data_IF_058995259016
#
_entry.id   IF_058995259016
#
_cell.length_a   1.000
_cell.length_b   1.000
_cell.length_c   1.000
_cell.angle_alpha   90.00
_cell.angle_beta   90.00
_cell.angle_gamma   90.00
#
_symmetry.space_group_name_H-M   'P 1'
#
loop_
_entity.id
_entity.type
_entity.pdbx_description
1 polymer ?
#
# COMPACT_ATOMS: atom_id res chain seq x y z
N UNK A 1 -36.87 7.67 28.90
CA UNK A 1 -36.46 7.37 27.65
C UNK A 1 -35.45 5.68 28.27
N UNK A 2 -34.76 5.78 29.14
CA UNK A 2 -33.99 4.55 29.39
C UNK A 2 -34.58 3.93 29.95
N UNK A 3 -35.90 3.86 30.86
CA UNK A 3 -36.87 2.90 31.64
C UNK A 3 -37.94 2.90 30.77
N UNK A 4 -37.83 2.86 29.27
CA UNK A 4 -39.07 2.11 28.32
C UNK A 4 -38.70 1.34 27.55
N UNK A 5 -37.05 1.20 26.83
CA UNK A 5 -36.38 0.45 26.11
C UNK A 5 -36.32 -0.69 26.84
N UNK A 6 -35.93 -0.10 28.29
CA UNK A 6 -35.74 -2.04 28.90
C UNK A 6 -36.83 -3.25 28.83
N UNK A 7 -38.28 -2.25 29.16
CA UNK A 7 -39.23 -2.97 29.12
C UNK A 7 -39.32 -3.55 27.77
N UNK A 8 -38.69 -3.35 26.57
CA UNK A 8 -39.32 -3.81 25.40
C UNK A 8 -38.90 -5.41 24.89
N UNK A 9 -37.54 -5.77 25.41
CA UNK A 9 -37.09 -7.12 25.43
C UNK A 9 -36.09 -6.80 24.17
N UNK A 10 -35.92 -5.63 23.74
CA UNK A 10 -34.97 -5.60 22.43
C UNK A 10 -33.43 -4.92 22.72
N UNK A 11 -32.66 -5.77 23.37
CA UNK A 11 -31.06 -5.06 23.67
C UNK A 11 -31.10 -4.94 21.86
N UNK A 12 -30.46 -3.40 21.98
CA UNK A 12 -29.84 -2.61 21.24
C UNK A 12 -28.44 -3.10 20.84
N UNK A 13 -28.08 -4.40 20.41
CA UNK A 13 -26.43 -4.92 19.71
C UNK A 13 -25.51 -3.73 19.74
N UNK A 14 -24.76 -3.97 20.44
CA UNK A 14 -23.51 -2.87 20.37
C UNK A 14 -23.09 -2.62 18.93
N UNK A 15 -22.69 -1.53 18.73
CA UNK A 15 -22.02 -1.07 17.60
C UNK A 15 -21.47 -2.69 16.88
N UNK A 16 -22.00 -2.64 15.54
CA UNK A 16 -21.50 -3.41 14.75
C UNK A 16 -20.12 -3.61 14.48
N UNK A 17 -19.28 -4.55 14.12
CA UNK A 17 -18.22 -4.70 13.72
C UNK A 17 -17.54 -3.97 12.54
N UNK A 18 -18.70 -4.11 11.65
CA UNK A 18 -19.50 -2.79 10.38
C UNK A 18 -19.37 -1.05 11.00
N UNK A 19 -20.00 -1.12 11.76
CA UNK A 19 -20.36 0.38 12.37
C UNK A 19 -18.99 0.77 12.63
N UNK A 20 -18.34 0.01 13.35
CA UNK A 20 -16.94 0.41 14.56
C UNK A 20 -15.90 0.84 13.21
N UNK A 21 -16.13 0.02 12.11
CA UNK A 21 -14.43 0.03 11.03
C UNK A 21 -14.83 1.34 10.21
N UNK A 22 -16.19 1.77 10.51
CA UNK A 22 -16.85 3.05 9.49
C UNK A 22 -16.28 3.63 10.20
N UNK A 23 -16.05 4.14 11.94
CA UNK A 23 -16.06 5.46 12.68
C UNK A 23 -14.19 5.26 12.25
N UNK A 24 -13.43 4.26 12.51
CA UNK A 24 -12.38 4.11 12.43
C UNK A 24 -11.85 4.59 11.02
N UNK A 25 -12.21 4.19 10.02
CA UNK A 25 -12.84 4.95 8.99
C UNK A 25 -12.12 6.32 8.67
N UNK A 26 -13.46 7.07 9.36
CA UNK A 26 -13.66 8.58 9.48
C UNK A 26 -12.82 9.20 9.85
N UNK A 27 -12.56 8.65 11.34
CA UNK A 27 -11.32 9.03 12.35
C UNK A 27 -9.84 9.20 11.21
N UNK A 28 -9.22 7.72 10.74
CA UNK A 28 -8.17 7.99 10.17
C UNK A 28 -8.09 9.17 8.88
N UNK A 29 -9.46 9.17 8.30
CA UNK A 29 -9.35 10.27 7.11
C UNK A 29 -9.36 11.79 7.87
N UNK A 30 -9.97 12.19 8.55
CA UNK A 30 -9.82 13.43 9.55
C UNK A 30 -8.56 13.86 10.27
N UNK A 31 -8.08 12.48 10.46
CA UNK A 31 -6.66 12.97 11.20
C UNK A 31 -5.48 13.10 10.13
N UNK A 32 -5.51 12.52 8.77
CA UNK A 32 -4.47 12.76 7.47
C UNK A 32 -5.20 14.04 6.79
N UNK A 33 -6.25 14.33 6.63
CA UNK A 33 -6.68 16.21 6.42
C UNK A 33 -6.00 16.67 7.21
N UNK A 34 -6.18 16.94 8.46
CA UNK A 34 -5.61 17.55 9.44
C UNK A 34 -3.83 17.90 9.10
N UNK A 35 -3.11 16.22 9.28
CA UNK A 35 -1.80 16.57 9.28
C UNK A 35 -1.37 16.68 7.68
N UNK A 36 -1.77 16.76 6.61
CA UNK A 36 -1.95 17.43 5.48
C UNK A 36 -2.08 19.37 5.54
N UNK A 37 -2.93 19.32 6.06
CA UNK A 37 -2.83 21.23 6.45
C UNK A 37 -1.72 21.77 7.11
N UNK A 38 -1.49 20.49 8.20
CA UNK A 38 0.09 21.30 9.24
C UNK A 38 1.02 21.14 8.18
N UNK A 39 1.09 20.20 7.40
CA UNK A 39 2.36 19.89 6.73
C UNK A 39 2.41 21.30 5.57
N UNK A 40 1.39 21.54 4.99
CA UNK A 40 1.48 22.95 4.11
C UNK A 40 1.73 24.23 4.70
N UNK A 41 1.46 24.05 6.01
CA UNK A 41 1.92 25.83 6.43
C UNK A 41 3.31 25.71 7.04
N UNK A 42 3.77 24.66 7.67
CA UNK A 42 5.32 24.50 7.97
C UNK A 42 6.29 24.57 6.66
N UNK A 43 5.70 24.13 4.92
CA UNK A 43 6.74 23.75 4.22
C UNK A 43 6.50 25.58 4.31
N UNK A 44 5.49 26.73 3.61
CA UNK A 44 5.14 27.96 3.55
C UNK A 44 6.17 28.73 4.41
N UNK A 45 6.13 28.58 6.26
CA UNK A 45 6.80 28.85 7.01
C UNK A 45 8.34 29.00 6.68
N UNK A 46 8.57 27.99 6.32
CA UNK A 46 10.35 27.43 6.02
C UNK A 46 10.44 28.01 4.50
N UNK A 47 9.90 28.20 3.61
CA UNK A 47 9.79 28.75 2.72
C UNK A 47 10.43 30.74 2.51
N UNK A 48 9.50 31.01 3.21
CA UNK A 48 9.97 32.23 3.98
C UNK A 48 10.82 32.77 4.49
N UNK A 49 11.32 31.76 5.54
CA UNK A 49 12.42 31.99 6.17
C UNK A 49 13.69 32.31 5.52
N UNK A 50 13.59 30.87 4.09
CA UNK A 50 14.94 30.57 3.26
C UNK A 50 15.01 32.18 2.64
N UNK A 51 13.46 32.44 1.95
CA UNK A 51 13.48 33.83 0.92
C UNK A 51 14.52 35.15 1.52
N UNK A 52 13.59 35.13 3.14
CA UNK A 52 14.30 36.45 3.91
C UNK A 52 16.00 36.32 4.24
N UNK A 53 16.33 35.11 3.69
CA UNK A 53 17.79 35.05 4.12
C UNK A 53 18.00 35.46 2.88
N UNK A 54 17.99 34.89 2.08
CA UNK A 54 18.95 35.17 0.79
C UNK A 54 18.56 36.34 -0.09
N UNK A 55 17.58 37.22 0.43
CA UNK A 55 17.21 38.27 0.44
C UNK A 55 18.29 39.02 1.08
N UNK A 56 18.73 39.30 2.48
CA UNK A 56 19.66 39.41 3.35
C UNK A 56 21.25 39.22 2.67
N UNK A 57 21.43 37.85 2.49
CA UNK A 57 22.89 37.63 1.93
C UNK A 57 23.58 38.51 0.67
N UNK A 58 21.63 38.57 -0.32
CA UNK A 58 21.97 39.70 -1.50
C UNK A 58 22.38 40.58 -0.81
N UNK A 59 21.57 41.63 -0.22
CA UNK A 59 21.61 42.58 0.07
C UNK A 59 23.07 43.15 0.83
N UNK A 60 23.69 42.13 1.69
CA UNK A 60 24.88 42.23 2.12
C UNK A 60 26.15 41.74 1.56
N UNK A 61 25.88 41.36 0.39
CA UNK A 61 26.98 41.42 -1.22
C UNK A 61 26.82 42.87 -1.86
N UNK A 62 24.79 43.08 -2.16
CA UNK A 62 24.86 44.83 -2.95
C UNK A 62 25.83 45.82 -2.16
N UNK A 63 25.51 44.98 -0.69
CA UNK A 63 26.39 46.98 0.06
C UNK A 63 27.31 47.03 -0.69
N UNK A 64 27.70 48.51 -0.89
CA UNK A 64 29.20 48.91 -1.09
C UNK A 64 30.57 48.38 -0.07
N UNK A 65 31.30 47.31 -0.08
CA UNK A 65 32.60 47.20 0.41
C UNK A 65 32.96 48.58 1.40
N UNK A 66 32.61 49.72 1.50
CA UNK A 66 33.46 50.68 1.79
C UNK A 66 31.84 50.89 3.44
N UNK A 67 31.24 50.27 3.65
CA UNK A 67 30.40 50.42 4.60
C UNK A 67 30.31 49.37 5.41
N UNK A 68 30.57 48.32 5.59
CA UNK A 68 31.18 46.95 6.18
C UNK A 68 32.49 47.20 6.85
N UNK A 69 33.23 48.07 6.00
CA UNK A 69 34.98 47.92 6.15
C UNK A 69 35.17 49.77 7.32
N UNK A 70 33.50 50.47 7.66
CA UNK A 70 34.13 51.30 8.49
C UNK A 70 33.39 51.02 9.93
N UNK A 71 32.35 50.09 9.56
CA UNK A 71 31.80 49.08 11.46
C UNK A 71 32.98 48.19 11.93
N UNK A 72 34.25 48.26 11.06
CA UNK A 72 35.74 47.22 11.57
C UNK A 72 36.55 48.07 12.08
N UNK A 73 36.50 49.21 11.38
CA UNK A 73 37.89 50.35 10.92
C UNK A 73 37.93 51.06 12.64
N UNK A 74 36.55 51.08 13.32
CA UNK A 74 36.42 51.83 14.31
C UNK A 74 36.85 51.41 15.80
N UNK A 75 37.53 49.76 15.50
CA UNK A 75 37.72 48.86 16.16
C UNK A 75 39.04 48.19 16.46
N UNK A 76 39.75 48.39 15.02
CA UNK A 76 41.06 48.11 14.66
C UNK A 76 41.65 49.04 13.99
N UNK A 77 42.14 50.05 14.95
CA UNK A 77 43.25 50.93 14.08
C UNK A 77 44.28 50.48 14.62
N UNK A 78 45.28 50.40 13.92
CA UNK A 78 46.91 50.10 14.68
C UNK A 78 47.78 48.63 14.15
N UNK A 79 48.53 48.46 12.79
CA UNK A 79 48.86 47.45 12.22
C UNK A 79 48.59 46.02 11.52
N UNK A 80 48.41 47.09 9.58
CA UNK A 80 48.36 45.44 9.19
C UNK A 80 49.60 45.93 8.53
N UNK A 81 50.60 44.88 8.61
CA UNK A 81 51.86 44.65 8.19
C UNK A 81 51.72 44.24 6.56
N UNK A 82 52.57 44.77 5.69
CA UNK A 82 52.76 44.43 4.23
C UNK A 82 52.93 42.62 3.82
N UNK A 83 53.34 41.85 5.02
CA UNK A 83 53.53 40.79 4.79
C UNK A 83 52.11 39.45 4.79
N UNK A 84 50.66 40.10 4.93
CA UNK A 84 49.75 39.68 5.03
C UNK A 84 49.30 39.44 3.24
N UNK A 85 49.73 40.13 2.56
CA UNK A 85 50.06 39.63 1.23
C UNK A 85 50.13 37.97 0.48
N UNK A 86 51.37 38.00 1.03
CA UNK A 86 51.75 37.22 0.38
C UNK A 86 51.07 35.73 0.84
N UNK A 87 50.68 35.55 2.38
CA UNK A 87 50.09 34.62 3.15
C UNK A 87 48.55 34.23 2.22
N UNK A 88 47.88 35.21 2.05
CA UNK A 88 46.53 34.70 1.16
C UNK A 88 46.60 34.58 0.05
N UNK A 89 47.88 33.98 -0.64
CA UNK A 89 48.16 33.33 -1.97
C UNK A 89 47.65 31.65 -1.37
N UNK A 90 48.09 31.27 -0.28
CA UNK A 90 48.07 29.74 0.24
C UNK A 90 46.86 29.30 0.42
N UNK A 91 45.86 30.23 1.12
CA UNK A 91 44.33 29.92 1.24
C UNK A 91 43.27 29.60 0.15
N UNK A 92 44.21 29.46 -0.97
CA UNK A 92 43.07 28.75 -2.37
C UNK A 92 43.24 27.07 -2.15
N UNK A 93 44.18 26.57 -1.66
CA UNK A 93 44.47 25.28 -2.02
C UNK A 93 43.20 24.58 -0.80
N UNK A 94 43.32 25.16 0.69
CA UNK A 94 42.17 24.56 1.22
C UNK A 94 40.54 25.27 0.67
N UNK A 95 40.19 25.63 0.39
CA UNK A 95 39.34 25.59 -0.32
C UNK A 95 39.06 24.50 -1.49
N UNK A 96 39.61 24.72 -2.54
CA UNK A 96 40.31 23.94 -3.39
C UNK A 96 39.74 22.34 -2.80
N UNK A 97 40.89 21.97 -1.73
CA UNK A 97 40.42 20.63 -0.86
C UNK A 97 38.92 20.64 -0.34
N UNK A 98 38.36 21.85 0.61
CA UNK A 98 37.30 21.56 0.68
C UNK A 98 36.09 21.42 -0.37
N UNK A 99 36.04 22.09 -1.49
CA UNK A 99 35.33 21.79 -2.93
C UNK A 99 35.42 20.44 -3.26
N UNK A 100 36.36 19.68 -3.33
CA UNK A 100 36.83 18.40 -3.73
C UNK A 100 36.22 17.18 -2.74
N UNK A 101 36.10 17.57 -1.76
CA UNK A 101 35.45 16.73 -0.61
C UNK A 101 34.04 17.07 -0.18
N UNK A 102 33.84 17.83 -0.74
CA UNK A 102 32.26 18.34 -0.94
C UNK A 102 31.28 17.81 -1.58
N UNK A 103 32.10 18.01 -3.36
CA UNK A 103 31.93 17.54 -4.36
C UNK A 103 32.03 15.61 -4.05
N UNK A 104 32.69 15.26 -3.53
CA UNK A 104 32.65 13.89 -3.12
C UNK A 104 31.42 13.21 -2.54
N UNK A 105 31.32 14.23 -1.46
CA UNK A 105 30.50 14.21 -0.55
C UNK A 105 28.83 13.95 -1.44
N UNK A 106 28.86 14.76 -1.87
CA UNK A 106 27.66 15.26 -2.44
C UNK A 106 27.05 13.89 -3.89
N UNK A 107 28.56 13.76 -4.35
CA UNK A 107 28.30 12.24 -5.67
C UNK A 107 27.74 10.87 -4.95
N UNK A 108 28.39 10.77 -3.41
CA UNK A 108 28.45 9.77 -2.24
C UNK A 108 26.52 9.62 -2.23
N UNK A 109 26.21 10.80 -1.99
CA UNK A 109 24.32 11.31 -1.21
C UNK A 109 23.31 10.46 -2.52
N UNK A 110 23.55 11.17 -3.46
CA UNK A 110 23.59 10.86 -4.70
C UNK A 110 23.50 9.17 -5.17
N UNK A 111 24.21 8.66 -5.14
CA UNK A 111 24.30 7.71 -4.92
C UNK A 111 23.69 6.53 -4.34
N UNK A 112 23.36 6.35 -2.91
CA UNK A 112 22.97 6.41 -1.73
C UNK A 112 21.34 6.84 -2.21
N UNK A 113 20.91 7.64 -2.27
CA UNK A 113 19.91 8.22 -2.92
C UNK A 113 19.21 7.27 -4.07
N UNK A 114 20.05 6.98 -5.33
CA UNK A 114 19.85 6.22 -6.36
C UNK A 114 19.11 5.11 -5.76
N UNK A 115 20.12 4.19 -5.01
CA UNK A 115 20.21 2.84 -4.54
C UNK A 115 19.07 3.28 -4.06
N UNK A 116 18.37 3.13 -2.95
CA UNK A 116 17.25 3.57 -1.98
C UNK A 116 16.10 3.80 -3.06
N UNK A 117 16.15 4.71 -4.13
CA UNK A 117 15.03 4.68 -5.07
C UNK A 117 14.68 3.32 -5.53
N UNK A 118 15.76 2.34 -5.99
CA UNK A 118 15.55 1.51 -6.63
C UNK A 118 15.41 0.15 -6.16
N UNK A 119 15.98 0.22 -4.71
CA UNK A 119 15.53 -0.29 -3.38
C UNK A 119 13.60 -0.69 -2.86
N UNK A 120 13.30 0.76 -3.22
CA UNK A 120 11.51 1.07 -3.53
C UNK A 120 11.09 0.87 -4.14
N UNK A 121 11.48 0.92 -5.15
CA UNK A 121 10.76 0.27 -6.56
C UNK A 121 10.58 -1.29 -6.61
N UNK A 122 11.53 -1.89 -6.35
CA UNK A 122 11.75 -3.42 -6.09
C UNK A 122 10.38 -3.85 -5.38
N UNK A 123 10.74 -2.98 -4.11
CA UNK A 123 10.12 -3.73 -2.79
C UNK A 123 8.60 -3.26 -3.03
N UNK A 124 8.51 -2.34 -3.80
CA UNK A 124 6.66 -2.09 -4.50
C UNK A 124 6.44 -3.15 -5.88
N UNK A 125 7.23 -3.32 -6.87
CA UNK A 125 6.95 -4.45 -7.56
C UNK A 125 6.70 -5.63 -6.47
N UNK A 126 7.48 -5.88 -5.93
CA UNK A 126 7.53 -7.10 -5.05
C UNK A 126 6.32 -7.50 -4.45
N UNK A 127 5.13 -6.19 -3.84
CA UNK A 127 4.43 -5.66 -3.31
C UNK A 127 3.42 -6.58 -4.19
N UNK A 128 3.22 -5.70 -5.20
CA UNK A 128 1.92 -5.89 -6.26
C UNK A 128 1.72 -6.87 -6.52
N UNK A 129 3.15 -7.57 -7.18
CA UNK A 129 3.10 -9.26 -7.34
C UNK A 129 2.56 -10.26 -6.31
N UNK A 130 3.15 -9.99 -5.33
CA UNK A 130 2.37 -10.66 -3.88
C UNK A 130 0.87 -10.39 -4.29
N UNK A 131 0.60 -9.28 -4.28
CA UNK A 131 -0.69 -8.81 -3.76
C UNK A 131 -1.74 -9.86 -5.24
N UNK A 132 -1.46 -9.83 -6.66
CA UNK A 132 -1.55 -10.37 -7.29
C UNK A 132 -1.93 -11.73 -7.62
N UNK A 133 -0.62 -12.17 -6.82
CA UNK A 133 -0.33 -14.14 -6.84
C UNK A 133 -1.60 -14.36 -5.80
N UNK A 134 -1.71 -13.60 -4.37
CA UNK A 134 -2.74 -13.51 -3.79
C UNK A 134 -4.23 -13.62 -4.52
N UNK A 135 -4.55 -13.04 -4.58
CA UNK A 135 -5.72 -12.96 -5.42
C UNK A 135 -6.08 -13.90 -6.83
N UNK A 136 -4.80 -13.89 -7.55
CA UNK A 136 -5.09 -15.22 -8.30
C UNK A 136 -5.30 -16.59 -7.64
N UNK A 137 -4.39 -16.73 -6.40
CA UNK A 137 -4.84 -18.01 -6.07
C UNK A 137 -5.75 -18.03 -5.48
N UNK A 138 -6.79 -16.87 -4.62
CA UNK A 138 -7.93 -16.63 -3.81
C UNK A 138 -8.88 -17.09 -5.05
N UNK A 139 -9.04 -16.65 -6.25
CA UNK A 139 -9.79 -16.96 -7.31
C UNK A 139 -10.15 -18.11 -7.97
N UNK A 140 -8.45 -18.75 -8.13
CA UNK A 140 -8.58 -19.87 -8.74
C UNK A 140 -9.09 -20.86 -7.22
N UNK A 141 -8.39 -21.22 -6.09
CA UNK A 141 -9.21 -21.99 -5.32
C UNK A 141 -10.64 -21.62 -5.56
N UNK A 142 -11.62 -20.57 -5.55
CA UNK A 142 -12.92 -20.38 -5.47
C UNK A 142 -13.92 -21.46 -7.01
N UNK A 143 -12.88 -20.75 -7.72
CA UNK A 143 -12.98 -21.54 -9.00
C UNK A 143 -12.81 -23.09 -9.13
N UNK A 144 -11.64 -23.55 -8.32
CA UNK A 144 -11.63 -25.21 -7.86
C UNK A 144 -12.55 -25.98 -7.38
N UNK A 145 -12.88 -25.09 -6.29
CA UNK A 145 -14.47 -25.56 -5.32
C UNK A 145 -15.60 -25.47 -6.10
N UNK A 146 -15.92 -24.85 -6.95
CA UNK A 146 -17.01 -24.37 -7.35
C UNK A 146 -17.56 -25.72 -8.78
N UNK A 147 -15.97 -26.02 -9.28
CA UNK A 147 -15.90 -26.90 -10.13
C UNK A 147 -16.44 -28.50 -9.49
N UNK A 148 -15.28 -28.60 -9.14
CA UNK A 148 -15.74 -29.81 -7.67
C UNK A 148 -17.19 -30.02 -7.14
N UNK A 149 -17.48 -29.06 -6.85
CA UNK A 149 -18.80 -28.93 -6.44
C UNK A 149 -19.88 -29.69 -7.61
N UNK A 150 -20.06 -28.76 -8.85
CA UNK A 150 -20.48 -29.23 -9.83
C UNK A 150 -20.23 -30.48 -10.23
N UNK A 151 -19.18 -31.00 -10.46
CA UNK A 151 -18.59 -32.86 -11.01
C UNK A 151 -19.70 -33.32 -9.66
N UNK A 152 -19.54 -33.15 -8.51
CA UNK A 152 -20.03 -34.02 -7.55
C UNK A 152 -21.71 -34.16 -7.70
N UNK A 153 -22.39 -32.72 -8.24
CA UNK A 153 -23.57 -33.00 -8.55
C UNK A 153 -23.52 -33.52 -9.92
N UNK A 154 -23.05 -32.90 -10.69
CA UNK A 154 -23.14 -34.21 -11.88
C UNK A 154 -23.00 -35.90 -11.53
N UNK A 155 -22.43 -36.30 -10.57
CA UNK A 155 -21.92 -37.95 -10.31
C UNK A 155 -22.86 -38.29 -9.69
N UNK A 156 -23.81 -37.52 -8.74
CA UNK A 156 -25.44 -37.93 -8.59
C UNK A 156 -26.73 -38.45 -8.60
N UNK A 157 -26.20 -37.24 -10.08
CA UNK A 157 -27.28 -37.16 -11.73
C UNK A 157 -27.14 -38.78 -12.22
N UNK A 158 -25.97 -38.67 -12.21
CA UNK A 158 -25.40 -40.02 -13.03
C UNK A 158 -25.66 -41.37 -12.42
N UNK A 159 -25.62 -41.20 -11.00
CA UNK A 159 -26.12 -42.34 -10.09
C UNK A 159 -26.96 -42.51 -10.17
N UNK A 160 -28.33 -41.66 -9.57
CA UNK A 160 -29.71 -41.97 -9.57
C UNK A 160 -30.18 -42.55 -11.03
N UNK A 161 -29.96 -41.93 -12.09
CA UNK A 161 -30.22 -42.41 -13.67
C UNK A 161 -29.97 -43.76 -13.64
N UNK A 162 -28.21 -44.14 -13.44
CA UNK A 162 -28.18 -45.69 -13.47
C UNK A 162 -29.62 -46.66 -12.38
N UNK A 163 -29.48 -46.08 -11.45
CA UNK A 163 -30.61 -46.89 -10.53
C UNK A 163 -31.93 -46.38 -11.01
N UNK A 164 -32.51 -45.48 -11.48
CA UNK A 164 -33.38 -45.82 -12.04
C UNK A 164 -33.78 -46.25 -12.80
N UNK A 165 -32.46 -46.65 -14.46
CA UNK A 165 -32.57 -47.57 -14.86
C UNK A 165 -32.55 -48.82 -14.64
N UNK A 166 -31.60 -48.75 -13.83
CA UNK A 166 -31.45 -51.07 -13.29
C UNK A 166 -32.89 -51.08 -12.86
N UNK A 167 -33.46 -50.18 -12.11
CA UNK A 167 -35.27 -50.33 -11.15
C UNK A 167 -36.13 -50.74 -12.61
N UNK A 168 -35.93 -49.82 -13.86
CA UNK A 168 -36.76 -50.09 -14.73
C UNK A 168 -36.39 -51.70 -15.65
N UNK A 169 -35.06 -52.09 -15.82
CA UNK A 169 -34.58 -53.10 -16.32
C UNK A 169 -35.18 -54.47 -15.30
N UNK A 170 -35.69 -54.23 -13.67
CA UNK A 170 -35.98 -55.38 -13.22
C UNK A 170 -37.27 -54.81 -13.13
N UNK A 171 -37.67 -54.24 -13.55
CA UNK A 171 -39.38 -54.44 -13.88
C UNK A 171 -39.74 -54.73 -14.92
N UNK A 172 -38.73 -54.90 -15.95
CA UNK A 172 -39.36 -55.36 -17.22
C UNK A 172 -38.81 -56.98 -16.68
N UNK A 173 -37.86 -57.15 -16.25
CA UNK A 173 -37.35 -58.40 -16.16
C UNK A 173 -38.70 -59.37 -15.69
N UNK A 174 -38.62 -58.48 -14.05
CA UNK A 174 -39.99 -59.67 -13.41
C UNK A 174 -41.61 -59.58 -13.94
N UNK A 175 -42.12 -58.89 -15.21
CA UNK A 175 -43.11 -58.35 -16.15
C UNK A 175 -43.08 -59.83 -16.93
N UNK A 176 -41.85 -59.89 -17.32
CA UNK A 176 -41.68 -61.04 -18.84
C UNK A 176 -41.25 -62.31 -18.37
N UNK A 177 -41.08 -62.71 -16.93
CA UNK A 177 -41.26 -64.00 -16.21
C UNK A 177 -42.64 -63.81 -15.59
N UNK A 178 -43.30 -63.40 -15.26
CA UNK A 178 -44.87 -63.61 -15.23
C UNK A 178 -45.47 -64.23 -16.49
N UNK A 179 -45.56 -63.34 -17.46
CA UNK A 179 -45.61 -63.75 -18.72
C UNK A 179 -45.72 -65.19 -19.24
N UNK A 180 -44.24 -65.64 -19.42
CA UNK A 180 -43.65 -66.91 -19.68
C UNK A 180 -44.03 -67.86 -19.00
N UNK A 181 -44.36 -67.56 -17.49
CA UNK A 181 -45.12 -68.61 -16.27
C UNK A 181 -47.08 -68.66 -16.59
N UNK A 182 -47.41 -67.67 -16.93
CA UNK A 182 -48.62 -67.52 -17.19
C UNK A 182 -49.09 -68.48 -18.50
N UNK A 183 -47.97 -68.07 -19.44
CA UNK A 183 -48.47 -68.75 -20.77
C UNK A 183 -47.94 -70.47 -20.85
N UNK A 184 -47.15 -70.68 -19.85
CA UNK A 184 -46.64 -72.01 -19.50
C UNK A 184 -48.19 -72.84 -19.18
N UNK A 185 -48.54 -72.60 -18.13
CA UNK A 185 -49.97 -72.72 -17.22
C UNK A 185 -51.16 -72.34 -18.21
N UNK A 186 -51.26 -71.77 -19.17
CA UNK A 186 -51.71 -71.68 -19.72
C UNK A 186 -51.97 -72.71 -21.43
N UNK A 187 -50.79 -73.59 -21.37
CA UNK A 187 -50.63 -74.33 -22.31
C UNK A 187 -50.53 -75.73 -21.30
N UNK A 188 -50.57 -75.95 -20.33
CA UNK A 188 -50.96 -77.15 -19.24
C UNK A 188 -52.03 -77.67 -19.27
N UNK A 189 -53.33 -76.27 -19.71
CA UNK A 189 -54.54 -76.86 -19.13
C UNK A 189 -55.37 -76.51 -20.46
N UNK A 190 -54.53 -76.87 -21.24
CA UNK A 190 -55.11 -77.71 -22.53
C UNK A 190 -54.53 -79.13 -22.96
#
# INVERSE_FOLDING_TARGET
MSEEIRASGIEVDGLSDFETAMEEIAEKFDASEKAAANQSEDKKDKSEKEKKQAEEMRNQALERIGETKKRKVDEADESRDQNSLKSRRRQGNETIIYLKQKAEQDIKVIQEELQLKRDAQVAQENHQKDMMQHLMKQHNQQMSLFNAFQQQQQQQMQQMSQIQMSFIQQQQQQSQTLLSVLKELAQKNK
#
